data_IF_455052807152
#
_entry.id   IF_455052807152
#
_cell.length_a   1.000
_cell.length_b   1.000
_cell.length_c   1.000
_cell.angle_alpha   90.00
_cell.angle_beta   90.00
_cell.angle_gamma   90.00
#
_symmetry.space_group_name_H-M   'P 1'
#
loop_
_entity.id
_entity.type
_entity.pdbx_description
1 polymer ?
#
# COMPACT_ATOMS: atom_id res chain seq x y z
N UNK A 1 -15.27 -0.35 33.20
CA UNK A 1 -14.58 -1.65 32.96
C UNK A 1 -13.32 -1.18 34.03
N UNK A 2 -13.63 -1.78 35.09
CA UNK A 2 -12.68 -2.09 36.35
C UNK A 2 -11.64 -3.46 35.68
N UNK A 3 -10.52 -2.58 35.88
CA UNK A 3 -9.00 -3.69 35.74
C UNK A 3 -8.79 -4.43 36.67
N UNK A 4 -9.10 -5.72 36.65
CA UNK A 4 -8.99 -6.84 37.80
C UNK A 4 -7.21 -7.14 37.55
N UNK A 5 -6.72 -6.85 38.36
CA UNK A 5 -4.86 -7.60 38.16
C UNK A 5 -4.77 -8.80 39.41
N UNK A 6 -4.45 -10.19 38.48
CA UNK A 6 -4.00 -11.06 39.42
C UNK A 6 -3.21 -11.30 40.40
N UNK A 7 -3.41 -11.52 41.30
CA UNK A 7 -2.53 -11.79 42.48
C UNK A 7 -1.49 -12.45 42.18
N UNK A 8 -1.09 -13.40 41.39
CA UNK A 8 0.51 -13.17 40.84
C UNK A 8 1.15 -12.50 39.68
N UNK A 9 0.29 -11.76 39.55
CA UNK A 9 0.83 -10.48 38.84
C UNK A 9 1.34 -9.50 39.73
N UNK A 10 0.61 -9.12 40.72
CA UNK A 10 0.78 -8.23 41.70
C UNK A 10 2.15 -8.71 42.59
N UNK A 11 2.54 -10.00 42.82
CA UNK A 11 3.29 -10.68 43.34
C UNK A 11 4.65 -10.20 42.78
N UNK A 12 4.82 -10.66 41.14
CA UNK A 12 5.83 -10.36 40.23
C UNK A 12 6.26 -8.30 40.53
N UNK A 13 5.23 -8.06 39.95
CA UNK A 13 5.06 -6.87 40.00
C UNK A 13 6.44 -5.83 41.14
N UNK A 14 5.96 -6.41 42.16
CA UNK A 14 5.94 -5.90 43.72
C UNK A 14 7.52 -6.59 43.80
N UNK A 15 8.45 -7.13 43.21
CA UNK A 15 9.35 -8.20 43.87
C UNK A 15 10.79 -7.21 43.32
N UNK A 16 11.56 -7.30 44.83
CA UNK A 16 12.61 -6.85 44.51
C UNK A 16 13.46 -6.51 43.06
N UNK A 17 14.18 -6.01 42.00
CA UNK A 17 13.93 -6.86 40.95
C UNK A 17 13.28 -6.58 39.88
N UNK A 18 11.97 -6.55 39.91
CA UNK A 18 10.84 -6.53 38.90
C UNK A 18 11.31 -5.06 37.87
N UNK A 19 11.75 -5.27 36.71
CA UNK A 19 12.18 -4.53 35.66
C UNK A 19 10.85 -4.97 34.69
N UNK A 20 9.80 -3.75 34.54
CA UNK A 20 8.92 -4.24 33.38
C UNK A 20 9.27 -3.97 32.18
N UNK A 21 8.89 -5.11 31.25
CA UNK A 21 9.40 -4.97 29.94
C UNK A 21 8.91 -4.00 29.42
N UNK A 22 10.33 -3.50 29.21
CA UNK A 22 10.06 -2.11 28.33
C UNK A 22 9.88 -2.80 26.92
N UNK A 23 8.94 -1.99 26.72
CA UNK A 23 7.74 -1.89 25.35
C UNK A 23 8.07 -0.91 24.63
N UNK A 24 8.36 -0.77 23.78
CA UNK A 24 8.71 0.20 22.86
C UNK A 24 7.54 0.26 21.51
N UNK A 25 6.89 1.29 21.58
CA UNK A 25 5.91 0.96 20.26
C UNK A 25 6.91 1.42 19.00
N UNK A 26 7.20 0.25 18.22
CA UNK A 26 7.55 -0.23 16.73
C UNK A 26 6.82 -0.23 15.52
N UNK A 27 6.70 1.41 15.36
CA UNK A 27 5.40 0.90 13.89
C UNK A 27 6.39 1.40 13.37
N UNK A 28 7.43 0.43 12.03
CA UNK A 28 8.07 0.59 11.54
C UNK A 28 7.30 0.74 10.42
N UNK A 29 7.03 1.36 9.17
CA UNK A 29 6.23 1.78 7.95
C UNK A 29 7.54 1.09 6.90
N UNK A 30 7.27 0.23 6.44
CA UNK A 30 8.15 -0.47 5.08
C UNK A 30 8.45 1.20 4.35
N UNK A 31 9.93 1.18 3.66
CA UNK A 31 10.25 2.28 2.91
C UNK A 31 9.62 1.79 1.17
N UNK A 32 7.95 1.73 0.88
CA UNK A 32 7.73 1.52 -0.22
C UNK A 32 8.01 2.52 -1.20
N UNK A 33 8.29 3.84 -1.03
CA UNK A 33 8.76 5.00 -2.06
C UNK A 33 10.01 4.59 -2.20
N UNK A 34 11.32 3.78 -1.65
CA UNK A 34 12.51 3.32 -2.34
C UNK A 34 12.53 2.56 -3.14
N UNK A 35 11.54 1.84 -3.28
CA UNK A 35 11.28 0.68 -4.93
C UNK A 35 10.98 1.85 -5.58
N UNK A 36 11.63 1.27 -7.24
CA UNK A 36 11.27 1.67 -8.27
C UNK A 36 9.45 1.60 -8.29
N UNK A 37 8.87 2.52 -9.76
CA UNK A 37 7.55 1.66 -10.10
C UNK A 37 7.41 0.40 -9.89
N UNK A 38 7.91 -0.09 -10.87
CA UNK A 38 8.12 -1.62 -11.34
C UNK A 38 8.07 -2.77 -10.11
N UNK A 39 9.15 -2.48 -9.25
CA UNK A 39 9.49 -3.42 -7.61
C UNK A 39 7.68 -2.84 -7.25
N UNK A 40 7.36 -1.72 -7.02
CA UNK A 40 6.10 -1.88 -6.26
C UNK A 40 5.33 -2.33 -7.17
N UNK A 41 5.07 -2.44 -8.21
CA UNK A 41 3.67 -3.15 -8.86
C UNK A 41 3.96 -4.55 -8.23
N UNK A 42 5.26 -5.46 -8.58
CA UNK A 42 5.36 -6.76 -8.30
C UNK A 42 5.08 -6.84 -6.98
N UNK A 43 5.36 -5.92 -6.10
CA UNK A 43 5.39 -6.27 -4.72
C UNK A 43 3.77 -6.31 -4.16
N UNK A 44 3.14 -5.55 -4.94
CA UNK A 44 1.66 -5.28 -4.83
C UNK A 44 1.27 -6.82 -5.19
N UNK A 45 1.08 -6.90 -6.65
CA UNK A 45 0.89 -8.30 -6.94
C UNK A 45 0.77 -9.43 -6.23
N UNK A 46 2.75 -9.98 -6.03
CA UNK A 46 2.82 -10.51 -5.07
C UNK A 46 2.50 -11.04 -3.67
N UNK A 47 1.90 -9.57 -2.73
CA UNK A 47 0.88 -9.37 -1.68
C UNK A 47 -0.61 -10.19 -1.91
N UNK A 48 -1.20 -9.84 -3.10
CA UNK A 48 -2.62 -10.00 -3.68
C UNK A 48 -2.81 -11.55 -3.75
N UNK A 49 -1.69 -12.00 -4.34
CA UNK A 49 -1.68 -13.38 -4.80
C UNK A 49 -1.50 -14.17 -3.80
N UNK A 50 -0.47 -14.06 -2.63
CA UNK A 50 -0.70 -14.34 -1.86
C UNK A 50 -2.05 -14.29 -0.45
N UNK A 51 -2.26 -13.47 -0.65
CA UNK A 51 -3.82 -13.03 0.23
C UNK A 51 -4.84 -13.70 -0.42
N UNK A 52 -5.19 -14.07 -1.68
CA UNK A 52 -5.70 -14.75 -2.34
C UNK A 52 -5.18 -16.18 -2.10
N UNK A 53 -3.89 -17.06 -2.25
CA UNK A 53 -3.95 -18.38 -2.03
C UNK A 53 -3.93 -18.34 -0.63
N UNK A 54 -4.29 -17.41 0.17
CA UNK A 54 -4.35 -17.63 2.01
C UNK A 54 -5.91 -17.58 2.13
N UNK A 55 -6.52 -17.29 1.49
CA UNK A 55 -8.16 -17.13 1.44
C UNK A 55 -8.12 -16.01 2.63
N UNK A 56 -7.45 -14.66 2.08
CA UNK A 56 -7.71 -13.54 2.87
C UNK A 56 -8.20 -12.47 1.98
N UNK A 57 -7.88 -12.93 0.82
CA UNK A 57 -8.80 -11.68 -0.07
C UNK A 57 -9.90 -12.89 -0.75
N UNK A 58 -10.88 -12.73 -0.82
CA UNK A 58 -11.94 -13.55 -1.02
C UNK A 58 -12.94 -12.80 -2.01
N UNK A 59 -12.57 -12.09 -2.50
CA UNK A 59 -13.52 -11.02 -3.45
C UNK A 59 -12.93 -11.53 -5.01
N UNK A 60 -11.72 -12.06 -4.98
CA UNK A 60 -10.99 -12.82 -6.46
C UNK A 60 -10.16 -13.63 -6.30
N UNK A 61 -10.56 -14.53 -7.03
CA UNK A 61 -9.94 -15.75 -7.11
C UNK A 61 -8.44 -16.23 -7.81
N UNK A 62 -8.02 -14.82 -8.72
CA UNK A 62 -6.65 -15.01 -9.58
C UNK A 62 -6.26 -13.40 -9.81
N UNK A 63 -5.05 -13.12 -9.55
CA UNK A 63 -4.26 -11.85 -10.00
C UNK A 63 -3.57 -12.02 -11.30
N UNK A 64 -3.12 -11.10 -12.27
CA UNK A 64 -2.71 -11.22 -13.01
C UNK A 64 -1.92 -9.79 -13.42
N UNK A 65 -0.66 -9.62 -13.19
CA UNK A 65 0.20 -8.72 -13.28
C UNK A 65 0.28 -8.28 -14.76
N UNK A 66 0.04 -6.97 -15.12
CA UNK A 66 0.31 -6.40 -16.39
C UNK A 66 1.97 -6.35 -16.67
N UNK A 67 2.16 -6.42 -18.24
CA UNK A 67 3.21 -6.20 -18.64
C UNK A 67 3.43 -5.44 -20.23
N UNK A 68 4.25 -4.11 -19.85
CA UNK A 68 4.30 -3.52 -21.09
C UNK A 68 4.20 -1.49 -20.79
N UNK A 69 4.68 -0.86 -21.59
CA UNK A 69 4.07 0.81 -21.42
C UNK A 69 2.59 0.92 -21.91
N UNK A 70 2.18 1.12 -21.35
CA UNK A 70 0.44 2.01 -21.71
C UNK A 70 -0.25 1.38 -20.44
N UNK A 71 -0.30 1.02 -19.19
CA UNK A 71 -1.22 0.01 -18.40
C UNK A 71 -2.27 1.59 -18.89
N UNK A 72 -3.15 0.64 -18.92
CA UNK A 72 -4.47 1.39 -19.62
C UNK A 72 -5.37 1.49 -18.16
N UNK A 73 -4.84 2.58 -17.09
CA UNK A 73 -5.17 2.82 -16.16
C UNK A 73 -5.53 1.41 -14.85
N UNK A 74 -4.61 0.27 -15.23
CA UNK A 74 -4.73 -0.96 -14.30
C UNK A 74 -2.90 -1.29 -14.20
N UNK A 75 -2.67 -1.89 -13.07
CA UNK A 75 -1.13 -2.58 -13.56
C UNK A 75 -1.75 -3.99 -12.71
N UNK A 76 -2.45 -4.83 -11.90
CA UNK A 76 -2.98 -5.54 -12.07
C UNK A 76 -4.69 -6.22 -12.55
N UNK A 77 -4.80 -6.76 -12.56
CA UNK A 77 -6.23 -7.30 -12.94
C UNK A 77 -6.82 -8.32 -12.26
N UNK A 78 -7.76 -8.25 -11.65
CA UNK A 78 -8.36 -9.22 -10.64
C UNK A 78 -9.49 -10.08 -10.94
N UNK A 79 -9.56 -11.50 -11.11
CA UNK A 79 -10.60 -12.22 -11.86
C UNK A 79 -11.22 -13.08 -10.83
N UNK A 80 -12.99 -13.00 -10.84
CA UNK A 80 -13.45 -13.67 -10.34
C UNK A 80 -14.14 -14.72 -11.17
N UNK A 81 -14.30 -16.10 -11.09
CA UNK A 81 -14.44 -16.96 -11.91
C UNK A 81 -13.75 -16.83 -13.33
N UNK A 82 -12.76 -16.20 -13.75
CA UNK A 82 -12.29 -16.03 -14.76
C UNK A 82 -12.72 -14.86 -15.98
N UNK A 83 -13.61 -14.12 -14.96
CA UNK A 83 -14.17 -12.83 -15.36
C UNK A 83 -13.48 -11.45 -14.68
N UNK A 84 -12.98 -10.56 -15.25
CA UNK A 84 -12.80 -9.07 -14.47
C UNK A 84 -13.06 -8.91 -13.84
N UNK A 85 -13.16 -8.71 -12.41
CA UNK A 85 -14.20 -8.02 -11.01
C UNK A 85 -13.34 -6.70 -10.31
N UNK A 86 -12.37 -6.67 -10.84
CA UNK A 86 -11.58 -5.38 -10.74
C UNK A 86 -10.27 -5.20 -11.04
N UNK A 87 -9.42 -4.41 -10.78
CA UNK A 87 -8.07 -3.51 -10.87
C UNK A 87 -7.30 -2.83 -10.18
N UNK A 88 -5.89 -3.14 -9.92
CA UNK A 88 -5.44 -2.37 -8.88
C UNK A 88 -4.43 -1.34 -9.90
N UNK A 89 -4.22 -0.29 -9.11
CA UNK A 89 -3.69 0.83 -9.94
C UNK A 89 -2.40 0.87 -8.83
N UNK A 90 -1.24 0.61 -8.82
CA UNK A 90 -0.23 1.44 -7.96
C UNK A 90 0.20 3.04 -8.59
N UNK A 91 0.84 3.37 -7.24
CA UNK A 91 0.75 5.01 -7.85
C UNK A 91 2.37 5.11 -6.59
N UNK A 92 3.81 4.70 -6.90
CA UNK A 92 4.32 5.36 -6.34
C UNK A 92 5.30 6.78 -6.19
N UNK A 93 4.42 7.35 -5.55
CA UNK A 93 4.90 8.95 -5.32
C UNK A 93 5.76 8.74 -3.65
N UNK A 94 6.46 9.99 -3.81
CA UNK A 94 6.96 10.27 -2.56
C UNK A 94 6.31 11.42 -2.46
N UNK A 95 5.44 11.97 -2.54
CA UNK A 95 4.38 13.22 -2.54
C UNK A 95 2.96 12.27 -2.14
N UNK A 96 2.01 13.27 -1.36
CA UNK A 96 0.35 12.38 -1.37
C UNK A 96 -0.26 12.24 -2.51
N UNK A 97 -1.01 11.63 -2.52
CA UNK A 97 -1.56 11.96 -3.83
C UNK A 97 -2.85 12.42 -3.58
N UNK A 98 -3.41 13.59 -4.75
CA UNK A 98 -3.56 14.73 -4.85
C UNK A 98 -5.11 14.02 -5.16
N UNK A 99 -6.25 15.20 -4.88
CA UNK A 99 -7.41 14.58 -5.91
C UNK A 99 -7.85 14.87 -7.24
N UNK A 100 -6.73 15.68 -7.95
CA UNK A 100 -6.81 15.90 -9.59
C UNK A 100 -5.86 14.18 -10.00
N UNK A 101 -4.94 13.93 -8.93
CA UNK A 101 -4.71 12.63 -9.46
C UNK A 101 -5.20 11.32 -9.81
N UNK A 102 -5.86 11.34 -8.28
CA UNK A 102 -7.01 10.18 -8.04
C UNK A 102 -8.28 10.24 -9.07
N UNK A 103 -8.68 11.40 -9.56
CA UNK A 103 -9.76 11.29 -10.54
C UNK A 103 -9.09 10.72 -12.06
N UNK A 104 -7.88 11.85 -12.06
CA UNK A 104 -7.22 11.52 -13.60
C UNK A 104 -6.88 9.77 -13.50
N UNK A 105 -6.54 9.32 -13.18
CA UNK A 105 -6.70 7.79 -12.83
C UNK A 105 -8.20 6.76 -12.91
N UNK A 106 -9.24 7.10 -12.22
CA UNK A 106 -10.11 7.00 -12.45
C UNK A 106 -10.57 7.11 -13.92
N UNK A 107 -10.26 8.77 -14.45
CA UNK A 107 -11.25 8.58 -15.76
C UNK A 107 -10.34 8.01 -16.82
N UNK A 108 -8.87 7.78 -16.39
CA UNK A 108 -8.00 7.03 -17.56
C UNK A 108 -8.61 5.47 -17.94
N UNK A 109 -8.80 4.87 -16.53
CA UNK A 109 -9.21 3.48 -16.73
C UNK A 109 -10.83 3.53 -17.43
N UNK A 110 -11.78 4.50 -16.59
CA UNK A 110 -12.84 4.90 -17.54
C UNK A 110 -13.14 5.25 -19.01
N UNK A 111 -12.31 5.86 -19.93
CA UNK A 111 -11.73 6.09 -20.82
C UNK A 111 -11.66 5.02 -21.56
N UNK A 112 -10.89 3.71 -21.02
CA UNK A 112 -10.21 2.39 -21.70
C UNK A 112 -11.48 1.78 -21.69
N UNK A 113 -11.75 1.31 -20.46
CA UNK A 113 -13.17 0.43 -20.60
C UNK A 113 -14.67 0.70 -21.33
N UNK A 114 -14.55 2.35 -21.73
CA UNK A 114 -15.40 2.50 -23.32
C UNK A 114 -14.99 2.41 -24.30
N UNK A 115 -13.23 2.09 -24.63
CA UNK A 115 -12.79 1.51 -25.75
C UNK A 115 -13.21 0.00 -26.24
N UNK A 116 -12.57 -0.47 -24.93
CA UNK A 116 -12.82 -2.27 -24.44
C UNK A 116 -13.38 -2.52 -22.96
N UNK A 117 -14.71 -3.25 -23.59
CA UNK A 117 -15.69 -3.41 -22.11
C UNK A 117 -15.48 -4.60 -21.58
N UNK A 118 -14.14 -5.30 -22.02
CA UNK A 118 -13.85 -6.70 -21.57
C UNK A 118 -13.10 -5.88 -20.05
N UNK A 119 -12.43 -4.67 -20.62
CA UNK A 119 -11.69 -4.52 -19.05
C UNK A 119 -12.69 -3.67 -17.72
N UNK A 120 -14.15 -3.66 -17.93
CA UNK A 120 -15.24 -3.47 -17.08
C UNK A 120 -16.40 -4.64 -17.59
N UNK A 121 -16.38 -5.53 -17.23
CA UNK A 121 -17.26 -6.23 -17.89
C UNK A 121 -18.91 -6.32 -17.02
N UNK A 122 -18.25 -5.99 -16.08
CA UNK A 122 -19.47 -5.78 -14.67
C UNK A 122 -19.14 -4.70 -13.92
N UNK A 123 -19.73 -3.58 -14.38
CA UNK A 123 -19.37 -2.31 -12.97
C UNK A 123 -19.63 -2.30 -11.84
N UNK A 124 -21.04 -3.32 -11.56
CA UNK A 124 -21.54 -2.84 -10.41
C UNK A 124 -21.06 -3.87 -9.59
N UNK A 125 -20.27 -4.91 -10.07
CA UNK A 125 -19.33 -6.04 -9.34
C UNK A 125 -17.84 -5.69 -9.04
N UNK A 126 -17.57 -4.86 -9.86
CA UNK A 126 -16.30 -4.24 -10.24
C UNK A 126 -15.63 -3.36 -9.01
N UNK A 127 -14.49 -3.68 -8.25
CA UNK A 127 -13.83 -2.47 -7.75
C UNK A 127 -12.37 -2.55 -7.87
N UNK A 128 -12.67 -0.89 -8.05
CA UNK A 128 -10.90 -0.34 -8.34
C UNK A 128 -10.23 0.07 -7.24
N UNK A 129 -8.89 -0.31 -7.13
CA UNK A 129 -8.16 -0.29 -5.89
C UNK A 129 -7.34 0.49 -6.77
N UNK A 130 -6.69 1.77 -5.57
CA UNK A 130 -5.30 2.59 -5.64
C UNK A 130 -4.77 2.05 -5.03
N UNK A 131 -3.32 1.75 -4.87
CA UNK A 131 -2.61 1.09 -3.93
C UNK A 131 -1.12 2.48 -4.13
N UNK A 132 -0.87 3.05 -3.16
CA UNK A 132 0.38 3.92 -2.90
C UNK A 132 1.04 3.56 -1.73
N UNK A 133 2.14 4.12 -2.68
CA UNK A 133 3.90 4.30 -1.38
C UNK A 133 3.79 5.11 -0.24
N UNK A 134 2.85 5.95 -0.73
CA UNK A 134 2.43 7.08 0.25
C UNK A 134 0.70 7.52 0.75
N UNK A 135 0.83 8.02 1.41
CA UNK A 135 -0.67 8.99 1.54
C UNK A 135 -1.00 9.47 0.82
N UNK A 136 -2.32 9.75 0.96
CA UNK A 136 -3.49 10.73 -0.24
C UNK A 136 -3.76 12.04 0.86
N UNK A 137 -4.21 13.09 -0.28
CA UNK A 137 -4.48 14.29 0.53
C UNK A 137 -5.78 13.96 1.46
N UNK A 138 -6.42 14.99 2.08
CA UNK A 138 -7.55 15.10 2.66
C UNK A 138 -8.38 14.81 1.89
N UNK A 139 -8.34 16.08 1.13
CA UNK A 139 -10.03 16.47 -0.18
C UNK A 139 -9.22 14.52 -1.38
N UNK A 140 -8.45 14.50 -1.50
CA UNK A 140 -8.56 12.91 -2.10
C UNK A 140 -9.24 12.02 -0.98
N UNK A 141 -8.95 11.74 0.31
CA UNK A 141 -9.48 10.93 1.02
C UNK A 141 -10.62 11.12 1.23
N UNK A 142 -11.06 12.18 1.31
CA UNK A 142 -12.79 12.47 0.91
C UNK A 142 -13.22 11.35 0.23
N UNK A 143 -12.85 11.93 -1.26
CA UNK A 143 -13.08 11.26 -2.86
C UNK A 143 -13.51 9.80 -2.69
N UNK A 144 -12.21 9.38 -1.69
CA UNK A 144 -11.76 7.47 -1.80
C UNK A 144 -12.89 7.38 -0.61
N UNK A 145 -12.94 7.64 0.35
CA UNK A 145 -14.04 7.06 1.54
C UNK A 145 -15.10 7.29 1.04
N UNK A 146 -15.79 8.47 0.33
CA UNK A 146 -17.23 8.41 0.27
C UNK A 146 -17.49 8.39 -1.14
N UNK A 147 -16.80 7.86 -2.09
CA UNK A 147 -16.72 7.83 -3.11
C UNK A 147 -18.48 7.81 -3.85
N UNK A 148 -19.33 6.83 -3.43
CA UNK A 148 -20.54 6.54 -3.89
C UNK A 148 -21.53 8.15 -4.30
N UNK A 149 -20.93 8.74 -2.94
CA UNK A 149 -21.62 10.40 -2.57
C UNK A 149 -20.83 11.42 -3.42
N UNK A 150 -19.29 11.29 -3.35
CA UNK A 150 -18.96 12.94 -4.01
C UNK A 150 -18.74 12.47 -5.26
N UNK A 151 -18.54 11.20 -5.93
CA UNK A 151 -18.41 11.63 -6.88
C UNK A 151 -19.00 12.08 -8.13
N UNK A 152 -20.55 12.56 -7.88
CA UNK A 152 -21.59 13.28 -8.16
C UNK A 152 -21.48 14.69 -8.29
N UNK A 153 -20.25 15.11 -7.15
CA UNK A 153 -20.27 16.86 -7.07
C UNK A 153 -19.27 17.36 -7.68
N UNK A 154 -18.37 16.23 -8.40
CA UNK A 154 -17.46 16.48 -9.46
C UNK A 154 -17.72 16.01 -10.24
N UNK A 155 -18.54 15.35 -10.86
CA UNK A 155 -19.75 15.43 -11.99
C UNK A 155 -20.42 16.95 -12.11
N UNK A 156 -21.19 17.08 -11.20
CA UNK A 156 -21.58 18.27 -11.77
C UNK A 156 -21.33 19.44 -11.29
N UNK A 157 -19.37 19.47 -10.86
CA UNK A 157 -18.79 20.84 -11.10
C UNK A 157 -17.96 20.71 -12.07
N UNK A 158 -18.24 20.11 -13.34
CA UNK A 158 -17.47 19.70 -14.52
C UNK A 158 -16.13 19.15 -14.15
N UNK A 159 -15.52 18.97 -12.80
CA UNK A 159 -14.25 18.63 -12.83
C UNK A 159 -14.16 17.58 -13.38
N UNK A 160 -14.99 16.32 -13.67
CA UNK A 160 -14.73 14.87 -14.12
C UNK A 160 -14.59 15.11 -15.89
N UNK A 161 -15.48 16.45 -16.41
CA UNK A 161 -15.26 16.99 -17.38
C UNK A 161 -14.09 17.23 -17.96
N UNK A 162 -13.60 18.26 -17.34
CA UNK A 162 -12.14 18.95 -17.32
C UNK A 162 -11.42 18.01 -17.11
N UNK A 163 -11.32 17.10 -16.35
CA UNK A 163 -9.74 15.90 -16.50
C UNK A 163 -9.97 15.05 -17.05
N UNK A 164 -11.39 14.51 -17.98
CA UNK A 164 -11.65 13.70 -19.23
C UNK A 164 -11.18 14.13 -19.70
N UNK A 165 -11.47 15.95 -20.68
CA UNK A 165 -10.48 16.68 -21.62
C UNK A 165 -8.90 15.88 -21.19
N UNK A 166 -8.18 16.75 -20.36
CA UNK A 166 -7.15 16.54 -19.90
C UNK A 166 -6.42 15.45 -20.38
N UNK A 167 -7.21 13.81 -20.02
CA UNK A 167 -6.47 12.63 -20.54
C UNK A 167 -6.61 12.31 -21.43
N UNK A 168 -7.42 12.77 -22.47
CA UNK A 168 -7.89 12.40 -23.52
C UNK A 168 -6.70 13.14 -24.61
N UNK A 169 -6.53 14.44 -24.09
CA UNK A 169 -5.18 15.17 -24.93
C UNK A 169 -4.16 14.64 -24.71
N UNK A 170 -3.71 14.04 -23.39
CA UNK A 170 -2.49 13.35 -23.21
C UNK A 170 -2.16 12.45 -23.69
N UNK A 171 -3.14 11.02 -24.20
CA UNK A 171 -2.96 10.09 -24.02
C UNK A 171 -3.27 9.71 -25.86
N UNK A 172 -2.08 8.95 -27.06
CA UNK A 172 -3.25 8.77 -27.95
C UNK A 172 -3.89 7.86 -28.08
N UNK A 173 -4.54 6.59 -26.96
CA UNK A 173 -5.00 5.77 -27.00
C UNK A 173 -6.73 6.31 -27.41
N UNK A 174 -6.68 7.83 -27.19
CA UNK A 174 -7.91 8.51 -26.82
C UNK A 174 -8.33 9.64 -28.06
N UNK A 175 -7.50 9.33 -28.73
CA UNK A 175 -7.76 10.35 -29.86
C UNK A 175 -9.29 10.52 -30.28
N UNK A 176 -10.08 9.05 -30.12
CA UNK A 176 -11.24 9.56 -30.69
C UNK A 176 -12.75 10.19 -29.81
N UNK A 177 -11.92 10.76 -28.61
CA UNK A 177 -12.86 11.32 -28.00
C UNK A 177 -12.14 12.75 -27.53
N UNK A 178 -10.87 13.16 -28.19
CA UNK A 178 -10.92 14.71 -28.22
C UNK A 178 -11.98 15.64 -28.68
N UNK A 179 -12.68 14.91 -29.55
CA UNK A 179 -13.59 16.38 -30.44
C UNK A 179 -15.33 15.89 -29.76
N UNK A 180 -14.95 14.80 -29.13
CA UNK A 180 -16.52 14.76 -27.99
C UNK A 180 -16.04 13.79 -26.66
N UNK A 181 -16.12 14.07 -25.61
CA UNK A 181 -15.57 12.81 -24.29
C UNK A 181 -17.25 12.09 -24.08
N UNK A 182 -16.87 10.81 -23.87
CA UNK A 182 -18.14 10.01 -23.24
C UNK A 182 -18.59 10.41 -22.07
N UNK A 183 -19.28 11.60 -21.84
CA UNK A 183 -19.73 11.89 -20.60
C UNK A 183 -20.47 11.11 -19.58
N UNK A 184 -21.40 10.69 -20.62
CA UNK A 184 -22.55 10.04 -20.37
C UNK A 184 -22.55 8.98 -19.43
N UNK A 185 -21.29 7.97 -20.58
CA UNK A 185 -20.37 6.82 -19.66
C UNK A 185 -19.83 6.93 -18.72
N UNK A 186 -18.90 7.95 -19.26
CA UNK A 186 -18.04 8.00 -17.69
C UNK A 186 -18.75 8.00 -16.46
N UNK A 187 -19.93 8.98 -16.41
CA UNK A 187 -20.68 9.07 -15.33
C UNK A 187 -21.69 7.97 -14.82
N UNK A 188 -22.08 7.28 -15.94
CA UNK A 188 -22.41 6.00 -15.72
C UNK A 188 -22.25 4.92 -14.80
N UNK A 189 -20.35 4.66 -15.60
CA UNK A 189 -19.13 4.27 -14.45
C UNK A 189 -18.91 4.58 -13.60
N UNK A 190 -19.00 5.50 -13.37
CA UNK A 190 -18.47 6.07 -12.28
C UNK A 190 -19.17 6.29 -10.82
N UNK A 191 -20.31 5.43 -11.33
CA UNK A 191 -21.67 5.82 -10.58
C UNK A 191 -21.83 4.24 -9.16
N UNK A 192 -21.09 3.22 -10.69
CA UNK A 192 -21.55 2.09 -10.73
C UNK A 192 -20.62 1.36 -9.76
N UNK A 193 -19.24 1.65 -10.53
CA UNK A 193 -17.52 1.03 -9.50
C UNK A 193 -17.18 1.48 -8.61
N UNK A 194 -17.08 0.35 -7.89
CA UNK A 194 -16.50 0.31 -6.34
C UNK A 194 -15.06 0.90 -6.27
N UNK A 195 -15.12 1.89 -5.36
CA UNK A 195 -13.25 2.37 -5.19
C UNK A 195 -12.58 1.93 -3.64
N UNK A 196 -11.57 1.36 -3.86
CA UNK A 196 -10.83 1.70 -2.74
C UNK A 196 -9.39 1.99 -2.71
N UNK A 197 -8.93 2.00 -1.45
CA UNK A 197 -7.73 2.33 -1.45
C UNK A 197 -6.98 2.02 -0.17
N UNK A 198 -5.43 2.01 -0.71
CA UNK A 198 -4.27 1.28 -0.02
C UNK A 198 -3.39 1.99 0.02
N UNK A 199 -3.10 2.81 1.42
CA UNK A 199 -1.56 3.63 1.82
C UNK A 199 -0.55 3.01 2.29
N UNK A 200 0.58 3.53 2.47
CA UNK A 200 2.24 2.64 3.02
C UNK A 200 1.82 2.00 4.02
N UNK A 201 0.90 2.33 4.86
CA UNK A 201 1.17 1.72 6.36
C UNK A 201 -0.13 0.76 6.18
N UNK A 202 -1.03 0.54 5.56
CA UNK A 202 -1.89 0.07 5.24
C UNK A 202 -1.54 -1.61 4.47
N UNK A 203 -0.40 -0.86 3.43
CA UNK A 203 0.55 -1.98 2.55
C UNK A 203 1.59 -2.84 3.77
N UNK A 204 2.29 -1.79 4.26
CA UNK A 204 3.39 -1.99 5.02
C UNK A 204 2.82 -3.49 6.21
N UNK A 205 1.80 -3.01 7.01
CA UNK A 205 0.99 -3.93 7.89
C UNK A 205 0.91 -5.08 6.99
N UNK A 206 0.11 -5.49 6.20
CA UNK A 206 0.36 -6.44 5.51
C UNK A 206 1.26 -6.86 4.43
N UNK A 207 2.40 -6.48 3.91
CA UNK A 207 3.45 -7.32 3.84
C UNK A 207 4.44 -7.72 5.01
N UNK A 208 4.12 -7.26 6.13
CA UNK A 208 4.70 -7.53 7.01
C UNK A 208 4.59 -9.00 7.43
N UNK A 209 3.27 -9.63 7.27
CA UNK A 209 2.41 -10.62 7.59
C UNK A 209 3.25 -11.67 6.56
N UNK A 210 4.06 -11.55 5.64
CA UNK A 210 4.58 -12.60 5.07
C UNK A 210 5.77 -12.07 4.68
N UNK A 211 6.85 -12.86 5.54
CA UNK A 211 8.20 -12.58 5.40
C UNK A 211 8.92 -13.15 4.56
N UNK A 212 8.74 -13.80 3.40
CA UNK A 212 8.75 -14.13 2.41
C UNK A 212 9.16 -13.33 1.31
N UNK A 213 7.86 -12.21 1.32
CA UNK A 213 7.59 -11.30 0.34
C UNK A 213 8.31 -10.36 1.16
N UNK A 214 8.14 -9.81 2.39
CA UNK A 214 9.39 -9.09 3.05
C UNK A 214 11.48 -8.96 2.30
N UNK A 215 11.06 -10.27 2.60
CA UNK A 215 13.05 -10.12 2.68
C UNK A 215 13.33 -10.54 0.79
N UNK A 216 12.22 -10.62 0.04
CA UNK A 216 12.45 -10.42 -1.98
C UNK A 216 12.64 -8.92 -1.64
N UNK A 217 12.09 -7.67 -1.24
CA UNK A 217 11.81 -6.32 -1.55
C UNK A 217 12.77 -5.55 -0.61
N UNK A 218 12.80 -6.28 0.75
CA UNK A 218 13.44 -5.02 1.79
C UNK A 218 14.77 -5.88 2.47
N UNK A 219 16.23 -5.63 2.27
CA UNK A 219 16.86 -6.34 2.88
C UNK A 219 16.94 -5.59 4.65
N UNK A 220 16.48 -6.22 5.69
CA UNK A 220 16.40 -5.65 7.18
C UNK A 220 18.08 -6.12 7.77
N UNK A 221 18.51 -4.86 8.21
CA UNK A 221 19.86 -5.09 8.41
C UNK A 221 19.81 -4.08 9.51
N UNK A 222 19.83 -5.67 10.24
CA UNK A 222 19.89 -4.94 12.24
C UNK A 222 21.12 -4.47 12.11
N UNK A 223 21.07 -3.45 12.44
CA UNK A 223 22.46 -2.48 13.28
C UNK A 223 22.26 -2.43 14.54
N UNK A 224 23.58 -2.88 15.43
CA UNK A 224 23.86 -3.72 16.90
C UNK A 224 24.75 -2.24 17.25
N UNK A 225 24.56 -1.69 18.22
CA UNK A 225 25.43 -0.85 18.50
C UNK A 225 26.21 -1.76 19.32
N UNK A 226 27.58 -1.96 18.96
CA UNK A 226 28.27 -3.16 19.90
C UNK A 226 29.50 -1.88 20.79
N UNK A 227 29.15 -0.77 20.85
CA UNK A 227 30.08 0.21 21.59
C UNK A 227 30.03 0.09 22.68
N UNK A 228 28.96 -0.68 23.55
CA UNK A 228 29.51 -1.18 24.89
C UNK A 228 29.78 -2.55 25.36
N UNK A 229 29.62 -2.81 24.27
CA UNK A 229 30.09 -4.43 24.42
C UNK A 229 31.79 -4.79 23.88
N UNK A 230 32.47 -3.49 23.20
CA UNK A 230 33.44 -3.24 22.94
C UNK A 230 33.74 -3.09 24.15
N UNK A 231 33.36 -1.81 25.07
CA UNK A 231 33.83 -1.33 25.83
C UNK A 231 34.08 -2.07 27.00
N UNK A 232 33.16 -3.03 27.35
CA UNK A 232 33.26 -4.29 28.12
C UNK A 232 34.29 -5.54 28.06
N UNK A 233 34.30 -6.05 27.15
CA UNK A 233 35.70 -6.67 26.12
C UNK A 233 36.98 -6.23 26.24
N UNK A 234 37.04 -4.75 26.14
CA UNK A 234 38.22 -4.38 26.74
C UNK A 234 38.62 -4.08 28.25
N UNK A 235 37.68 -3.63 28.73
CA UNK A 235 38.30 -3.54 29.79
C UNK A 235 38.18 -5.17 30.77
N UNK A 236 37.69 -5.93 30.46
CA UNK A 236 37.67 -7.21 30.21
C UNK A 236 39.35 -7.69 30.20
N UNK A 237 39.28 -7.46 29.26
CA UNK A 237 41.27 -7.66 28.74
C UNK A 237 42.08 -6.70 29.66
N UNK A 238 41.75 -5.85 29.81
CA UNK A 238 42.86 -4.82 30.93
C UNK A 238 42.63 -5.68 31.64
N UNK A 239 42.02 -5.58 32.85
CA UNK A 239 41.94 -6.04 34.17
C UNK A 239 42.11 -7.94 34.51
N UNK A 240 42.13 -8.60 33.12
CA UNK A 240 43.17 -9.93 33.04
C UNK A 240 44.33 -9.84 32.76
N UNK A 241 44.69 -8.53 31.75
CA UNK A 241 46.16 -8.18 31.43
C UNK A 241 46.86 -7.67 32.72
N UNK A 242 46.11 -7.66 34.05
CA UNK A 242 46.66 -6.73 35.23
C UNK A 242 46.88 -7.88 35.91
N UNK A 243 46.83 -9.22 35.72
CA UNK A 243 47.02 -10.48 36.33
C UNK A 243 48.11 -11.32 35.91
N UNK A 244 48.49 -11.36 35.02
CA UNK A 244 49.45 -12.12 34.52
C UNK A 244 51.11 -11.41 34.24
N UNK A 245 51.01 -10.01 35.06
CA UNK A 245 51.66 -8.71 35.72
C UNK A 245 52.51 -9.05 37.38
N UNK A 246 51.78 -9.90 37.95
CA UNK A 246 52.07 -10.14 39.44
C UNK A 246 52.72 -11.80 39.30
N UNK A 247 53.09 -12.42 38.86
CA UNK A 247 53.85 -13.70 38.62
C UNK A 247 54.99 -13.48 38.34
N UNK A 248 55.87 -12.52 38.68
CA UNK A 248 57.53 -12.19 38.23
C UNK A 248 57.94 -11.37 39.31
N UNK A 249 57.74 -11.82 40.66
CA UNK A 249 58.87 -11.83 41.56
C UNK A 249 59.45 -13.05 42.89
#
# INVERSE_FOLDING_TARGET
MRYEITAEQLHEESSIGYKPTATDASFQSLPLSMLSDREFEILCYKLIKREIESGMFIISNKIALMQGVGERGRDCTLYLNSIPNGVIQCKKYSARLTLPQVLKELIKLLLHSILDESIIPDSKNFTYYIYSSNDCTEQALKLICGFSHEVDIHIKSGAIEKYAKDVSEAYEAFVTFRKAIPMDEISKLSRTVNFQFSNSSDLSGRVSKYTDILQEFFNIRTVIDNSEADSIVRKALADHALSCSQMMI
#
